data_IF_922532822554
#
_entry.id   IF_922532822554
#
_cell.length_a   1.000
_cell.length_b   1.000
_cell.length_c   1.000
_cell.angle_alpha   90.00
_cell.angle_beta   90.00
_cell.angle_gamma   90.00
#
_symmetry.space_group_name_H-M   'P 1'
#
loop_
_entity.id
_entity.type
_entity.pdbx_description
1 polymer ?
#
# COMPACT_ATOMS: atom_id res chain seq x y z
N UNK A 1 -21.05 -3.95 -11.18
CA UNK A 1 -20.12 -2.73 -12.08
C UNK A 1 -19.26 -3.08 -13.17
N UNK A 2 -17.94 -3.79 -12.32
CA UNK A 2 -16.75 -4.65 -12.58
C UNK A 2 -17.26 -5.70 -13.86
N UNK A 3 -17.93 -6.39 -13.80
CA UNK A 3 -18.15 -7.36 -14.76
C UNK A 3 -19.06 -7.13 -16.70
N UNK A 4 -19.64 -5.99 -16.26
CA UNK A 4 -19.87 -5.52 -17.83
C UNK A 4 -18.35 -4.46 -18.37
N UNK A 5 -17.96 -3.87 -17.59
CA UNK A 5 -17.02 -2.90 -17.88
C UNK A 5 -15.67 -3.47 -18.18
N UNK A 6 -15.18 -4.73 -17.69
CA UNK A 6 -14.41 -5.48 -18.52
C UNK A 6 -14.93 -6.39 -19.57
N UNK A 7 -15.98 -6.59 -19.96
CA UNK A 7 -16.04 -6.89 -20.98
C UNK A 7 -16.84 -6.23 -22.35
N UNK A 8 -16.65 -5.04 -21.93
CA UNK A 8 -16.47 -3.83 -23.08
C UNK A 8 -14.81 -3.49 -23.30
N UNK A 9 -13.75 -4.17 -22.45
CA UNK A 9 -12.47 -3.93 -22.66
C UNK A 9 -12.45 -2.85 -22.11
N UNK A 10 -12.82 -2.48 -20.73
CA UNK A 10 -12.47 -1.10 -20.06
C UNK A 10 -12.19 -2.07 -18.77
N UNK A 11 -11.09 -1.33 -17.76
CA UNK A 11 -11.16 -1.65 -16.58
C UNK A 11 -10.84 -0.89 -15.57
N UNK A 12 -11.08 -0.87 -14.41
CA UNK A 12 -10.84 -0.03 -13.28
C UNK A 12 -10.41 -1.06 -11.94
N UNK A 13 -9.74 -0.33 -11.53
CA UNK A 13 -9.19 -0.68 -9.55
C UNK A 13 -9.20 0.14 -9.21
N UNK A 14 -10.05 -0.17 -7.22
CA UNK A 14 -10.08 0.84 -6.42
C UNK A 14 -8.45 0.25 -5.42
N UNK A 15 -7.80 0.96 -5.10
CA UNK A 15 -6.75 0.68 -3.81
C UNK A 15 -7.24 1.44 -2.42
N UNK A 16 -6.48 0.94 -1.56
CA UNK A 16 -6.19 1.76 -0.41
C UNK A 16 -4.92 1.34 0.12
N UNK A 17 -4.21 2.77 0.44
CA UNK A 17 -3.65 2.35 1.11
C UNK A 17 -2.71 3.84 2.57
N UNK A 18 -1.81 4.09 3.10
CA UNK A 18 -1.28 4.60 3.72
C UNK A 18 -1.96 6.26 3.44
N UNK A 19 -1.49 6.81 2.20
CA UNK A 19 -1.71 7.66 2.09
C UNK A 19 -3.22 8.26 1.51
N UNK A 20 -3.74 7.09 1.47
CA UNK A 20 -5.02 7.27 1.00
C UNK A 20 -5.87 6.13 0.09
N UNK A 21 -6.64 6.83 -0.82
CA UNK A 21 -7.05 6.00 -2.06
C UNK A 21 -6.88 6.16 -3.36
N UNK A 22 -6.16 4.59 -4.01
CA UNK A 22 -5.71 4.94 -5.18
C UNK A 22 -7.39 4.41 -6.06
N UNK A 23 -7.27 5.19 -7.54
CA UNK A 23 -8.17 5.04 -8.68
C UNK A 23 -7.01 4.63 -9.86
N UNK A 24 -6.92 3.53 -10.22
CA UNK A 24 -7.17 3.13 -11.75
C UNK A 24 -7.94 3.24 -13.03
N UNK A 25 -7.97 3.71 -14.10
CA UNK A 25 -8.66 3.27 -15.07
C UNK A 25 -8.23 2.78 -16.47
N UNK A 26 -8.27 1.81 -17.15
CA UNK A 26 -7.77 1.58 -18.34
C UNK A 26 -8.86 1.18 -19.47
N UNK A 27 -8.25 1.16 -20.58
CA UNK A 27 -9.18 0.55 -21.52
C UNK A 27 -9.36 1.21 -22.79
N UNK A 28 -10.46 1.36 -24.06
CA UNK A 28 -10.47 2.06 -24.69
C UNK A 28 -11.07 3.33 -24.16
N UNK A 29 -9.98 4.33 -25.31
CA UNK A 29 -9.93 6.14 -25.14
C UNK A 29 -11.64 6.40 -25.08
N UNK A 30 -12.17 5.83 -26.06
CA UNK A 30 -13.49 6.34 -26.31
C UNK A 30 -14.47 6.09 -24.92
N UNK A 31 -14.30 5.40 -24.10
CA UNK A 31 -15.50 5.29 -23.26
C UNK A 31 -14.85 5.56 -21.79
N UNK A 32 -13.20 5.52 -21.54
CA UNK A 32 -12.42 5.94 -20.34
C UNK A 32 -13.60 7.46 -19.46
N UNK A 33 -14.09 8.21 -20.10
CA UNK A 33 -14.06 9.30 -19.18
C UNK A 33 -16.04 9.03 -18.65
N UNK A 34 -16.42 8.25 -19.58
CA UNK A 34 -17.82 7.47 -19.10
C UNK A 34 -17.52 6.88 -17.98
N UNK A 35 -16.39 5.69 -17.60
CA UNK A 35 -16.08 5.33 -16.92
C UNK A 35 -15.68 6.10 -15.99
N UNK A 36 -14.99 7.00 -15.75
CA UNK A 36 -14.41 7.87 -14.65
C UNK A 36 -16.07 8.48 -14.05
N UNK A 37 -17.07 9.05 -14.90
CA UNK A 37 -17.86 9.75 -14.43
C UNK A 37 -18.73 8.38 -13.51
N UNK A 38 -18.81 7.21 -14.16
CA UNK A 38 -19.77 6.24 -13.50
C UNK A 38 -18.99 5.90 -12.75
N UNK A 39 -17.92 5.73 -12.20
CA UNK A 39 -17.26 5.10 -11.33
C UNK A 39 -17.50 6.20 -10.19
N UNK A 40 -16.59 6.99 -10.04
CA UNK A 40 -16.85 8.06 -9.06
C UNK A 40 -18.00 9.10 -8.61
N UNK A 41 -19.34 8.49 -9.43
CA UNK A 41 -20.56 9.27 -8.57
C UNK A 41 -20.91 7.70 -7.60
N UNK A 42 -20.35 6.35 -7.63
CA UNK A 42 -20.66 5.15 -7.02
C UNK A 42 -19.60 5.56 -5.42
N UNK A 43 -18.18 6.24 -5.68
CA UNK A 43 -17.50 6.67 -4.18
C UNK A 43 -18.00 6.76 -3.19
N UNK A 44 -18.99 8.08 -3.09
CA UNK A 44 -20.24 8.55 -2.08
C UNK A 44 -20.98 7.83 -1.58
N UNK A 45 -21.36 7.17 -2.28
CA UNK A 45 -22.70 6.33 -2.38
C UNK A 45 -22.59 4.97 -1.71
N UNK A 46 -22.19 4.68 -0.72
CA UNK A 46 -21.71 3.32 -0.09
C UNK A 46 -23.19 2.85 0.93
N UNK A 47 -23.73 2.59 0.30
CA UNK A 47 -24.69 1.48 0.60
C UNK A 47 -24.78 0.35 1.08
N UNK A 48 -24.51 0.16 2.26
CA UNK A 48 -24.10 -1.68 3.26
C UNK A 48 -25.25 -1.01 4.00
N UNK A 49 -25.88 -2.89 4.09
CA UNK A 49 -27.05 -3.23 4.73
C UNK A 49 -26.33 -4.19 6.39
N UNK A 50 -26.47 -4.39 7.51
CA UNK A 50 -26.02 -5.08 8.59
C UNK A 50 -25.69 -6.10 8.34
N UNK A 51 -26.13 -7.04 7.68
CA UNK A 51 -25.52 -8.62 7.33
C UNK A 51 -24.14 -8.67 6.28
N UNK A 52 -23.85 -7.21 5.47
CA UNK A 52 -22.80 -7.14 4.65
C UNK A 52 -21.90 -6.51 5.69
N UNK A 53 -21.95 -6.02 6.22
CA UNK A 53 -21.26 -5.41 7.57
C UNK A 53 -20.62 -5.90 7.85
N UNK A 54 -21.17 -7.09 8.98
CA UNK A 54 -20.98 -7.99 9.97
C UNK A 54 -20.28 -9.17 9.06
N UNK A 55 -20.81 -9.41 8.30
CA UNK A 55 -19.96 -10.19 7.11
C UNK A 55 -18.51 -10.07 6.97
N UNK A 56 -18.03 -8.86 6.10
CA UNK A 56 -17.00 -8.14 5.96
C UNK A 56 -16.13 -8.18 7.07
N UNK A 57 -16.74 -7.29 8.25
CA UNK A 57 -16.00 -7.25 9.53
C UNK A 57 -15.38 -8.23 10.08
N UNK A 58 -15.94 -9.74 10.20
CA UNK A 58 -15.62 -10.77 10.50
C UNK A 58 -14.47 -11.31 9.25
N UNK A 59 -14.68 -11.52 7.98
CA UNK A 59 -13.99 -11.81 7.17
C UNK A 59 -12.26 -10.95 7.65
N UNK A 60 -12.15 -9.80 7.54
CA UNK A 60 -11.44 -8.63 7.63
C UNK A 60 -10.30 -8.96 9.25
N UNK A 61 -11.31 -9.13 10.02
CA UNK A 61 -10.89 -9.78 11.56
C UNK A 61 -10.02 -11.03 11.49
N UNK A 62 -10.76 -12.08 10.82
CA UNK A 62 -10.10 -13.55 10.40
C UNK A 62 -8.54 -13.15 9.99
N UNK A 63 -8.72 -12.79 8.75
CA UNK A 63 -7.64 -12.11 8.20
C UNK A 63 -6.27 -11.43 8.70
N UNK A 64 -6.90 -10.55 9.99
CA UNK A 64 -5.96 -10.27 11.12
C UNK A 64 -5.66 -11.18 12.07
N UNK A 65 -6.20 -11.80 12.64
CA UNK A 65 -5.63 -13.13 13.45
C UNK A 65 -4.92 -14.25 12.76
N UNK A 66 -5.36 -14.54 10.90
CA UNK A 66 -4.58 -15.42 10.35
C UNK A 66 -2.95 -15.40 9.85
N UNK A 67 -2.74 -13.68 10.40
CA UNK A 67 -1.22 -13.42 10.06
C UNK A 67 -0.17 -14.26 10.47
N UNK A 68 -0.44 -14.83 12.40
CA UNK A 68 0.56 -15.97 12.62
C UNK A 68 1.00 -16.91 11.65
N UNK A 69 -0.49 -17.33 11.49
CA UNK A 69 0.06 -18.28 9.89
C UNK A 69 0.91 -18.05 8.75
N UNK A 70 1.15 -16.83 8.22
CA UNK A 70 1.92 -16.23 7.44
C UNK A 70 3.79 -17.31 7.24
N UNK A 71 3.92 -17.15 5.66
CA UNK A 71 5.40 -17.89 6.41
C UNK A 71 6.24 -17.22 6.97
N UNK A 72 7.03 -17.67 7.51
CA UNK A 72 8.29 -17.28 8.52
C UNK A 72 8.98 -15.58 7.74
N UNK A 73 9.21 -15.83 6.72
CA UNK A 73 9.61 -14.27 6.10
C UNK A 73 8.70 -13.33 5.93
N UNK A 74 7.36 -13.68 5.88
CA UNK A 74 6.31 -12.80 4.96
C UNK A 74 6.34 -11.90 6.98
N UNK A 75 6.35 -12.34 7.67
CA UNK A 75 6.36 -12.20 9.48
C UNK A 75 7.69 -11.25 9.46
N UNK A 76 8.57 -11.49 9.15
CA UNK A 76 10.08 -11.35 8.99
C UNK A 76 9.84 -9.65 8.77
N UNK A 77 9.49 -9.56 7.38
CA UNK A 77 8.86 -8.11 6.79
C UNK A 77 8.72 -7.42 7.52
N UNK A 78 6.83 -8.34 7.88
CA UNK A 78 6.01 -7.69 8.23
C UNK A 78 6.76 -6.95 9.71
N UNK A 79 7.63 -7.34 10.51
CA UNK A 79 8.02 -7.02 12.17
C UNK A 79 9.05 -6.17 11.62
N UNK A 80 9.85 -5.95 10.11
CA UNK A 80 10.90 -4.79 10.09
C UNK A 80 10.21 -3.93 9.59
N UNK A 81 9.24 -3.92 9.00
CA UNK A 81 8.19 -2.80 8.91
C UNK A 81 7.94 -1.70 9.57
N UNK A 82 7.34 -2.62 10.79
CA UNK A 82 7.27 -1.87 12.15
C UNK A 82 8.20 -1.29 13.19
N UNK A 83 9.46 -1.86 12.29
CA UNK A 83 10.36 -1.04 13.23
C UNK A 83 11.20 0.32 12.49
N UNK A 84 10.79 -0.02 11.08
CA UNK A 84 11.15 0.90 10.38
C UNK A 84 10.02 2.42 9.69
N UNK A 85 9.16 2.10 10.07
CA UNK A 85 7.79 3.05 9.32
C UNK A 85 7.78 3.70 10.88
N UNK A 86 7.34 5.14 10.91
CA UNK A 86 7.22 6.04 11.90
C UNK A 86 5.80 5.97 12.34
N UNK A 87 4.98 5.77 11.37
CA UNK A 87 3.64 6.07 11.17
C UNK A 87 2.62 4.60 11.06
N UNK A 88 2.55 3.53 11.55
CA UNK A 88 2.78 2.01 11.47
C UNK A 88 2.13 1.64 12.76
N UNK A 89 0.76 1.21 12.80
CA UNK A 89 -0.09 0.14 13.42
C UNK A 89 -0.18 -1.42 12.71
N UNK A 90 0.12 -2.00 14.51
CA UNK A 90 0.41 -3.15 14.39
C UNK A 90 -1.24 -4.45 13.81
N UNK A 91 -1.11 -5.48 13.40
CA UNK A 91 -2.70 -6.05 13.00
C UNK A 91 -2.98 -6.43 14.13
N UNK A 92 -2.02 -6.24 15.44
CA UNK A 92 -2.71 -6.63 16.06
C UNK A 92 -3.78 -5.40 17.20
N UNK A 93 -2.83 -4.18 17.21
CA UNK A 93 -4.28 -3.11 17.13
C UNK A 93 -4.91 -2.87 16.30
N UNK A 94 -4.96 -3.64 14.82
CA UNK A 94 -6.14 -3.76 14.00
C UNK A 94 -7.26 -4.65 14.56
N UNK A 95 -7.09 -5.56 15.27
CA UNK A 95 -7.74 -6.97 15.75
C UNK A 95 -8.61 -6.62 16.68
N UNK A 96 -7.68 -5.51 17.36
CA UNK A 96 -8.41 -4.90 18.50
C UNK A 96 -9.44 -4.23 18.17
N UNK A 97 -9.28 -3.57 17.33
CA UNK A 97 -10.04 -2.08 17.08
C UNK A 97 -11.04 -2.45 16.46
N UNK A 98 -11.28 -3.08 15.36
CA UNK A 98 -11.70 -3.79 14.40
C UNK A 98 -13.01 -4.07 15.19
N UNK A 99 -13.35 -5.18 16.23
CA UNK A 99 -14.20 -5.63 17.41
C UNK A 99 -15.26 -4.29 17.20
N UNK A 100 -14.40 -3.49 17.94
CA UNK A 100 -15.29 -1.75 18.78
C UNK A 100 -16.38 -1.37 17.23
N UNK A 101 -15.64 -0.83 15.93
CA UNK A 101 -16.47 -0.64 14.93
C UNK A 101 -17.60 -1.12 14.70
N UNK A 102 -18.86 -0.43 14.42
CA UNK A 102 -20.11 -0.79 14.17
C UNK A 102 -20.18 0.20 12.70
N UNK A 103 -21.64 -0.42 12.48
CA UNK A 103 -22.08 -0.05 11.14
C UNK A 103 -21.97 1.48 10.43
N UNK A 104 -22.89 2.08 11.63
CA UNK A 104 -22.85 3.87 11.93
C UNK A 104 -21.18 4.41 11.84
N UNK A 105 -20.66 4.36 12.65
CA UNK A 105 -19.07 4.56 12.61
C UNK A 105 -18.82 4.42 10.92
N UNK A 106 -18.59 3.39 9.98
CA UNK A 106 -18.39 3.18 8.92
C UNK A 106 -18.79 4.01 7.99
N UNK A 107 -20.58 4.13 8.21
CA UNK A 107 -20.79 5.15 7.62
C UNK A 107 -20.78 7.11 7.81
N UNK A 108 -20.63 7.12 8.90
CA UNK A 108 -20.32 8.45 9.14
C UNK A 108 -18.71 8.43 8.90
N UNK A 109 -17.96 7.56 8.53
CA UNK A 109 -16.51 7.88 7.89
C UNK A 109 -16.94 8.18 6.50
N UNK A 110 -17.17 7.21 5.70
CA UNK A 110 -17.60 7.54 4.65
C UNK A 110 -18.20 8.66 4.22
N UNK A 111 -19.04 9.11 4.90
CA UNK A 111 -19.71 10.38 4.64
C UNK A 111 -18.74 11.16 4.36
N UNK A 112 -17.59 11.10 5.89
CA UNK A 112 -16.45 12.59 5.58
C UNK A 112 -15.19 12.43 4.73
N UNK A 113 -15.31 11.00 4.85
CA UNK A 113 -14.21 10.57 3.76
C UNK A 113 -13.59 11.68 2.42
N UNK A 114 -14.59 12.22 1.80
CA UNK A 114 -14.18 13.17 0.60
C UNK A 114 -14.43 14.30 1.25
N UNK A 115 -14.32 15.20 2.74
CA UNK A 115 -14.90 16.13 2.62
C UNK A 115 -13.78 17.17 2.40
N UNK A 116 -12.08 16.36 2.75
CA UNK A 116 -11.14 17.48 2.73
C UNK A 116 -10.32 16.19 2.05
N UNK A 117 -9.48 16.39 0.17
CA UNK A 117 -8.59 15.94 0.00
C UNK A 117 -7.93 16.71 -1.15
N UNK A 118 -6.91 15.82 -1.31
CA UNK A 118 -5.55 16.35 -2.13
C UNK A 118 -5.44 15.10 -3.52
N UNK A 119 -5.58 15.65 -4.58
CA UNK A 119 -5.78 14.37 -6.07
C UNK A 119 -4.49 14.54 -6.80
N UNK A 120 -3.22 13.95 -7.19
CA UNK A 120 -2.42 13.39 -7.53
C UNK A 120 -2.88 12.33 -8.40
N UNK A 121 -2.45 12.55 -9.95
CA UNK A 121 -2.32 11.47 -11.06
C UNK A 121 -1.92 11.93 -12.42
N UNK A 122 -1.58 10.85 -12.89
CA UNK A 122 -1.34 10.93 -14.47
C UNK A 122 -1.83 10.29 -15.03
N UNK A 123 -2.33 10.68 -16.47
CA UNK A 123 -2.93 10.25 -17.56
C UNK A 123 -1.91 10.18 -18.62
N UNK A 124 -2.37 8.98 -19.48
CA UNK A 124 -1.43 8.06 -20.24
C UNK A 124 -1.63 7.53 -21.54
N UNK A 125 -1.60 7.30 -22.74
CA UNK A 125 -1.92 6.73 -23.95
C UNK A 125 -2.83 7.93 -24.73
N UNK A 126 -3.69 7.33 -25.77
CA UNK A 126 -4.41 8.19 -26.71
C UNK A 126 -5.69 8.81 -26.03
N UNK A 127 -5.27 9.85 -25.71
CA UNK A 127 -5.85 10.98 -25.28
C UNK A 127 -5.67 12.20 -25.52
N UNK A 128 -6.59 12.84 -25.57
CA UNK A 128 -6.13 14.42 -26.10
C UNK A 128 -6.41 15.41 -24.47
N UNK A 129 -5.36 16.46 -24.64
CA UNK A 129 -5.75 17.10 -23.26
C UNK A 129 -7.16 17.59 -22.87
N UNK A 130 -7.98 17.89 -23.77
CA UNK A 130 -8.83 18.18 -23.20
C UNK A 130 -9.99 17.25 -22.66
N UNK A 131 -9.85 15.89 -23.35
CA UNK A 131 -10.64 15.08 -23.16
C UNK A 131 -10.29 14.45 -21.75
N UNK A 132 -8.88 14.49 -21.44
CA UNK A 132 -8.44 14.63 -19.94
C UNK A 132 -8.84 15.15 -19.43
N UNK A 133 -8.66 16.76 -19.35
CA UNK A 133 -8.91 17.81 -18.75
C UNK A 133 -10.63 17.10 -18.06
N UNK A 134 -11.77 17.25 -19.00
CA UNK A 134 -12.76 16.45 -19.01
C UNK A 134 -13.20 15.74 -17.95
N UNK A 135 -11.99 14.81 -17.88
CA UNK A 135 -12.22 13.60 -17.26
C UNK A 135 -11.66 13.44 -15.33
N UNK A 136 -10.64 14.62 -15.35
CA UNK A 136 -10.51 15.31 -14.07
C UNK A 136 -11.18 15.90 -14.01
N UNK A 137 -11.88 16.96 -14.71
CA UNK A 137 -12.90 17.96 -13.72
C UNK A 137 -14.28 17.37 -13.17
N UNK A 138 -15.15 16.01 -14.13
CA UNK A 138 -15.69 15.16 -13.74
C UNK A 138 -15.15 14.41 -12.10
N UNK A 139 -14.49 13.87 -12.15
CA UNK A 139 -13.91 13.42 -11.05
C UNK A 139 -13.66 13.85 -9.83
N UNK A 140 -13.32 15.34 -10.00
CA UNK A 140 -13.51 16.51 -8.80
C UNK A 140 -14.55 16.44 -8.84
N UNK A 141 -15.42 16.98 -9.64
CA UNK A 141 -16.73 17.51 -9.47
C UNK A 141 -16.95 16.50 -8.49
N UNK A 142 -16.95 15.28 -8.69
CA UNK A 142 -18.28 14.25 -8.22
C UNK A 142 -17.60 13.92 -7.13
N UNK A 143 -16.24 14.07 -6.30
CA UNK A 143 -15.97 13.89 -5.38
C UNK A 143 -15.88 14.87 -4.38
N UNK A 144 -16.16 16.35 -4.79
CA UNK A 144 -16.92 17.66 -3.97
C UNK A 144 -15.78 17.49 -3.04
N UNK A 145 -16.20 17.85 -1.74
CA UNK A 145 -15.14 18.28 -0.39
C UNK A 145 -14.25 19.90 -1.11
N UNK A 146 -13.48 20.04 -0.11
CA UNK A 146 -12.60 21.36 -0.15
C UNK A 146 -10.89 20.69 -0.01
N UNK A 147 -9.94 21.24 -1.12
CA UNK A 147 -8.76 21.43 -1.03
C UNK A 147 -7.67 21.03 0.42
N UNK A 148 -7.47 20.14 0.03
CA UNK A 148 -6.92 19.04 1.43
C UNK A 148 -5.25 20.09 1.26
N UNK A 149 -4.87 21.28 2.48
CA UNK A 149 -4.11 22.18 2.40
C UNK A 149 -2.42 20.92 2.31
N UNK A 150 -1.53 21.51 1.61
CA UNK A 150 -0.40 20.90 1.26
C UNK A 150 0.75 20.54 2.71
N UNK A 151 0.48 20.90 3.69
CA UNK A 151 1.05 20.81 4.83
C UNK A 151 0.46 19.43 5.72
N UNK A 152 -1.01 19.19 5.46
CA UNK A 152 -1.59 18.46 6.11
C UNK A 152 -1.72 17.04 5.11
N UNK A 153 -1.29 17.12 3.67
CA UNK A 153 -0.49 15.89 3.17
C UNK A 153 -0.10 15.05 3.45
N UNK A 154 -0.24 13.65 3.84
CA UNK A 154 0.44 12.54 4.82
C UNK A 154 1.81 11.91 4.06
N UNK A 155 2.47 12.49 4.66
CA UNK A 155 4.12 12.27 4.16
C UNK A 155 4.07 10.54 4.98
N UNK A 156 4.68 9.73 4.43
CA UNK A 156 5.55 8.73 5.02
C UNK A 156 6.82 8.97 4.94
N UNK A 157 7.13 8.33 6.60
CA UNK A 157 8.43 8.88 7.09
C UNK A 157 9.03 7.54 7.52
N UNK A 158 10.72 7.39 7.50
CA UNK A 158 11.44 6.16 7.94
C UNK A 158 12.14 6.51 9.33
N UNK A 159 11.97 5.61 10.21
CA UNK A 159 12.91 5.68 11.74
C UNK A 159 14.61 5.61 10.82
N UNK A 160 15.24 6.75 10.94
CA UNK A 160 16.85 6.66 11.10
C UNK A 160 17.28 6.16 11.91
N UNK A 161 18.21 5.21 12.03
CA UNK A 161 18.87 4.34 12.93
C UNK A 161 20.30 5.22 12.61
N UNK A 162 20.48 6.04 13.79
CA UNK A 162 22.27 5.79 14.23
C UNK A 162 23.18 5.63 13.89
N UNK A 163 24.40 6.11 13.32
CA UNK A 163 25.22 5.55 13.27
C UNK A 163 26.12 4.93 13.57
N UNK A 164 26.45 3.46 13.03
CA UNK A 164 27.29 2.34 14.56
C UNK A 164 25.58 1.96 15.68
N UNK A 165 24.37 2.04 15.08
CA UNK A 165 23.75 1.47 16.62
C UNK A 165 23.21 -0.03 15.87
N UNK A 166 22.84 -0.64 16.41
CA UNK A 166 22.12 -1.73 16.28
C UNK A 166 20.93 -2.55 16.69
N UNK A 167 19.87 -2.20 16.08
CA UNK A 167 18.35 -2.78 16.69
C UNK A 167 18.39 -3.92 16.23
N UNK A 168 17.50 -4.93 17.09
CA UNK A 168 17.19 -6.09 16.71
C UNK A 168 16.17 -6.65 17.36
N UNK A 169 14.75 -7.30 16.77
CA UNK A 169 13.42 -7.98 17.21
C UNK A 169 13.46 -9.34 17.02
N UNK A 170 13.10 -10.18 17.97
CA UNK A 170 13.18 -11.82 17.81
C UNK A 170 11.68 -11.74 18.32
N UNK A 171 10.84 -12.63 17.22
CA UNK A 171 9.66 -13.34 18.02
C UNK A 171 9.55 -14.57 17.65
N UNK A 172 8.67 -15.09 18.67
CA UNK A 172 8.51 -16.62 18.37
C UNK A 172 7.76 -16.68 17.44
N UNK A 173 7.56 -17.82 16.32
CA UNK A 173 6.23 -17.55 15.57
C UNK A 173 5.87 -18.64 15.46
N UNK A 174 4.40 -19.22 15.41
CA UNK A 174 3.31 -20.15 15.42
C UNK A 174 3.42 -21.37 14.29
N UNK A 175 4.68 -21.36 13.12
CA UNK A 175 4.86 -21.79 12.06
C UNK A 175 6.03 -22.78 12.00
N UNK A 176 6.28 -23.59 11.36
CA UNK A 176 7.14 -24.80 10.89
C UNK A 176 8.58 -23.37 10.58
N UNK A 177 9.70 -23.79 10.52
CA UNK A 177 10.69 -23.04 10.27
C UNK A 177 10.60 -21.38 10.47
N UNK A 178 11.67 -21.04 10.47
CA UNK A 178 12.18 -19.71 10.94
C UNK A 178 12.87 -18.95 10.13
N UNK A 179 12.69 -17.39 9.76
CA UNK A 179 13.17 -15.86 9.29
C UNK A 179 14.15 -15.37 9.57
N UNK A 180 15.37 -14.83 8.93
CA UNK A 180 16.18 -13.65 9.67
C UNK A 180 15.40 -12.25 8.87
N UNK A 181 15.40 -11.51 8.53
CA UNK A 181 15.79 -9.99 7.80
C UNK A 181 16.97 -9.09 8.46
N UNK A 182 18.01 -9.07 7.58
CA UNK A 182 19.38 -8.16 8.34
C UNK A 182 18.97 -6.70 7.01
N UNK A 183 19.04 -5.75 7.57
CA UNK A 183 18.80 -4.18 7.05
C UNK A 183 20.41 -3.42 7.54
N UNK A 184 20.41 -2.70 6.27
CA UNK A 184 21.59 -1.59 6.61
C UNK A 184 21.05 -0.57 5.84
N UNK A 185 20.63 0.63 6.22
CA UNK A 185 20.37 1.77 6.44
C UNK A 185 21.55 2.59 5.97
N UNK A 186 21.35 3.14 4.81
CA UNK A 186 22.83 4.10 3.97
C UNK A 186 22.79 5.06 4.18
N UNK A 187 21.96 5.73 3.66
CA UNK A 187 22.02 7.49 3.91
C UNK A 187 20.70 7.67 2.90
N UNK A 188 20.16 8.94 3.00
CA UNK A 188 19.14 9.53 2.39
C UNK A 188 19.47 9.29 0.53
N UNK A 189 18.20 9.51 0.29
CA UNK A 189 17.85 9.02 -1.37
C UNK A 189 19.05 9.92 -2.17
N UNK A 190 19.78 9.81 -2.91
CA UNK A 190 20.37 10.19 -4.01
C UNK A 190 20.95 9.73 -5.01
N UNK A 191 20.55 10.41 -6.29
CA UNK A 191 20.89 9.48 -7.73
C UNK A 191 22.17 8.78 -7.77
N UNK A 192 23.36 9.09 -7.46
CA UNK A 192 24.42 8.47 -7.46
C UNK A 192 24.67 7.51 -6.29
N UNK A 193 24.19 7.80 -5.33
CA UNK A 193 24.23 6.46 -3.89
C UNK A 193 23.40 5.36 -5.09
N UNK A 194 21.55 5.64 -5.44
CA UNK A 194 20.75 4.65 -5.64
C UNK A 194 21.50 3.81 -7.07
N UNK A 195 22.24 4.28 -7.82
CA UNK A 195 22.62 3.74 -8.57
C UNK A 195 23.54 3.28 -8.72
N UNK A 196 24.50 3.48 -7.27
CA UNK A 196 25.80 2.58 -6.49
C UNK A 196 25.15 1.35 -5.89
N UNK A 197 24.47 1.62 -5.48
CA UNK A 197 23.54 0.63 -4.35
C UNK A 197 23.25 -0.47 -5.36
N UNK A 198 22.32 -0.15 -6.94
CA UNK A 198 21.78 -1.09 -7.58
C UNK A 198 22.84 -1.80 -8.55
N UNK A 199 24.05 -1.14 -8.27
CA UNK A 199 25.51 -2.10 -8.90
C UNK A 199 25.79 -3.26 -7.83
N UNK A 200 25.70 -2.90 -6.55
CA UNK A 200 26.42 -3.31 -5.56
C UNK A 200 25.68 -4.38 -5.63
N UNK A 201 23.79 -4.54 -5.85
CA UNK A 201 23.02 -5.44 -5.45
C UNK A 201 23.22 -6.26 -6.77
N UNK A 202 23.38 -5.76 -7.79
CA UNK A 202 23.43 -6.31 -9.09
C UNK A 202 24.63 -7.80 -9.09
N UNK A 203 25.54 -7.19 -8.39
CA UNK A 203 26.82 -8.18 -8.15
C UNK A 203 26.82 -8.90 -6.90
N UNK A 204 25.98 -8.62 -5.93
CA UNK A 204 26.14 -9.50 -4.36
C UNK A 204 25.27 -10.51 -4.56
N UNK A 205 23.90 -10.53 -5.18
CA UNK A 205 22.17 -11.10 -5.41
C UNK A 205 22.51 -12.57 -5.90
N UNK A 206 23.63 -12.58 -7.27
CA UNK A 206 23.94 -14.28 -7.29
C UNK A 206 24.78 -14.72 -6.97
N UNK A 207 26.10 -14.10 -5.80
CA UNK A 207 27.26 -14.31 -4.85
C UNK A 207 26.29 -15.20 -3.21
N UNK A 208 25.52 -14.40 -3.21
CA UNK A 208 24.53 -14.33 -1.89
C UNK A 208 23.48 -15.47 -1.98
N UNK A 209 22.99 -15.84 -3.23
CA UNK A 209 22.39 -16.88 -2.94
C UNK A 209 22.65 -17.95 -3.40
N UNK A 210 24.51 -18.26 -4.19
CA UNK A 210 24.84 -19.47 -4.14
C UNK A 210 25.62 -19.93 -3.08
N UNK A 211 26.24 -18.83 -2.19
CA UNK A 211 26.99 -19.03 -0.42
C UNK A 211 25.23 -19.78 -0.10
N UNK A 212 24.37 -18.86 0.32
CA UNK A 212 23.41 -19.56 1.63
C UNK A 212 22.75 -20.10 0.69
N UNK A 213 22.23 -20.29 -0.26
CA UNK A 213 21.21 -21.29 -0.51
C UNK A 213 21.92 -22.72 -1.60
N UNK A 214 22.96 -22.71 -2.00
CA UNK A 214 23.41 -23.67 -2.94
C UNK A 214 24.82 -24.45 -1.97
N UNK A 215 25.68 -23.60 -1.40
CA UNK A 215 26.29 -24.32 -0.42
C UNK A 215 26.61 -24.69 0.54
N UNK A 216 25.92 -23.41 1.43
CA UNK A 216 25.55 -23.89 3.15
C UNK A 216 23.80 -24.72 3.40
N UNK A 217 23.00 -24.51 2.23
CA UNK A 217 21.82 -24.97 2.07
C UNK A 217 21.49 -24.46 3.66
N UNK A 218 20.77 -23.22 4.03
CA UNK A 218 20.47 -22.91 4.79
C UNK A 218 18.47 -22.73 4.45
N UNK A 219 18.06 -22.67 3.09
CA UNK A 219 16.82 -22.56 3.11
C UNK A 219 16.34 -22.45 1.79
N UNK A 220 15.46 -22.47 1.35
CA UNK A 220 14.62 -22.50 -0.11
C UNK A 220 14.50 -20.84 -0.13
N UNK A 221 14.15 -20.27 0.66
CA UNK A 221 13.69 -18.86 0.42
C UNK A 221 15.14 -18.09 0.93
N UNK A 222 16.23 -17.74 -0.50
CA UNK A 222 17.05 -16.96 0.23
C UNK A 222 17.36 -15.78 -0.88
N UNK A 223 17.10 -14.50 -0.56
CA UNK A 223 17.05 -12.83 -1.07
C UNK A 223 17.86 -12.23 -0.84
N UNK A 224 18.72 -11.60 -1.40
CA UNK A 224 19.47 -10.13 -1.03
C UNK A 224 18.79 -8.93 -1.83
N UNK A 225 19.00 -7.76 -1.65
CA UNK A 225 17.94 -6.56 -2.35
C UNK A 225 18.20 -5.17 -1.92
N UNK A 226 18.49 -4.12 -2.48
CA UNK A 226 18.24 -2.92 -2.49
C UNK A 226 17.02 -2.63 -2.09
N UNK A 227 16.70 -2.12 -1.41
CA UNK A 227 15.39 -1.73 -1.10
C UNK A 227 15.19 0.20 -0.83
N UNK A 228 14.40 0.88 -1.37
CA UNK A 228 14.11 2.22 -1.30
C UNK A 228 12.76 2.57 -0.78
N UNK A 229 12.97 3.14 0.27
CA UNK A 229 12.39 3.98 1.59
C UNK A 229 11.56 5.39 1.29
N UNK A 230 10.62 5.74 1.72
CA UNK A 230 10.11 7.16 1.63
C UNK A 230 11.15 7.90 2.23
N UNK A 231 11.58 9.14 1.88
CA UNK A 231 12.09 9.99 2.98
C UNK A 231 11.90 10.01 3.77
N UNK A 232 12.91 10.65 4.61
CA UNK A 232 13.06 11.36 5.85
C UNK A 232 12.78 12.92 6.05
N UNK A 233 11.66 13.29 6.41
CA UNK A 233 11.92 14.55 7.08
C UNK A 233 12.65 14.13 8.62
N UNK A 234 14.04 15.16 8.22
CA UNK A 234 15.38 14.99 9.37
C UNK A 234 16.40 15.00 8.26
#
# INVERSE_FOLDING_TARGET
LGYPVKLAGLEYSIGVDKKGISLSFGGYSDRISELVKTVTQKLKQIKIDQETFESLKERRLRRYKNFSFQQPYQQAFYYRSLMLEAKKHSIWEYAEEISKIRLRDLKKFAAALYDRHYVEGFIFGNVWKDKAGEAVSTLLKNLGGKELPRDDIYQESVIQIEPGKTHSLVEKMNVKNSAAVIEFQVDQHDPKLRVSLMVLDTALQPLFYNDLRTQQQLGYIVNSGMTELEKTLG
#
